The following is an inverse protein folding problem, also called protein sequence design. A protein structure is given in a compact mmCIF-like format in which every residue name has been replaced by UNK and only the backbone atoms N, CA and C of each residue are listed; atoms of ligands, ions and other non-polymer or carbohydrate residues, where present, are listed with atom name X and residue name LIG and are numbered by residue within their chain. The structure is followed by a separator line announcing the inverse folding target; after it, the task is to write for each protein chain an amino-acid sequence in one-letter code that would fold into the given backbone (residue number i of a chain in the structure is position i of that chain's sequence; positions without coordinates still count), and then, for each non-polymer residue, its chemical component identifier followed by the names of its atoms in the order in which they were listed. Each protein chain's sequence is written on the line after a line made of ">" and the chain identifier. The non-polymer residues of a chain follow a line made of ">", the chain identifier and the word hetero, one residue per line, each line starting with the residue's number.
data_IF_145363222028
#
_entry.id   IF_145363222028
#
_cell.length_a   1.000
_cell.length_b   1.000
_cell.length_c   1.000
_cell.angle_alpha   90.00
_cell.angle_beta   90.00
_cell.angle_gamma   90.00
#
_symmetry.space_group_name_H-M   'P 1'
#
loop_
_entity.id
_entity.type
_entity.pdbx_description
1 polymer ?
#
# COMPACT_ATOMS: atom_id res chain seq x y z
N UNK A 1 20.82 -9.42 -3.50
CA UNK A 1 20.96 -7.05 -3.59
C UNK A 1 22.38 -7.02 -2.26
N UNK A 2 23.22 -6.81 -3.67
CA UNK A 2 24.61 -6.34 -1.65
C UNK A 2 24.39 -4.81 -1.69
N UNK A 3 23.47 -4.26 -2.27
CA UNK A 3 23.05 -2.57 -1.49
C UNK A 3 22.46 -2.57 -0.39
N UNK A 4 22.02 -3.60 0.18
CA UNK A 4 21.01 -3.50 1.31
C UNK A 4 22.31 -4.32 2.66
N UNK A 5 23.30 -4.12 2.15
CA UNK A 5 24.05 -4.73 3.23
C UNK A 5 24.16 -3.66 4.32
N UNK A 6 23.53 -3.89 5.25
CA UNK A 6 23.17 -3.13 6.81
C UNK A 6 21.86 -3.35 7.08
N UNK A 7 21.88 -3.06 8.40
CA UNK A 7 20.38 -2.81 8.76
C UNK A 7 19.67 -1.74 8.42
N UNK A 8 18.86 -1.92 7.51
CA UNK A 8 18.33 -1.31 6.28
C UNK A 8 16.65 -1.82 6.00
N UNK A 9 15.88 -1.01 6.27
CA UNK A 9 14.33 -1.40 6.31
C UNK A 9 14.45 -0.91 4.45
N UNK A 10 13.39 -2.19 3.49
CA UNK A 10 13.16 -2.29 2.43
C UNK A 10 11.64 -1.57 1.87
N UNK A 11 11.08 -0.36 1.63
CA UNK A 11 9.91 -0.48 1.18
C UNK A 11 9.78 -0.27 -0.82
N UNK A 12 9.08 -1.29 -0.96
CA UNK A 12 8.73 -1.51 -2.05
C UNK A 12 7.71 -0.48 -2.65
N UNK A 13 7.59 -0.05 -4.07
CA UNK A 13 6.48 0.36 -4.74
C UNK A 13 6.07 -0.49 -5.99
N UNK A 14 4.48 -0.31 -5.71
CA UNK A 14 4.05 -0.69 -7.04
C UNK A 14 4.71 -0.30 -8.03
N UNK A 15 5.42 0.09 -8.65
CA UNK A 15 6.31 0.45 -10.11
C UNK A 15 7.79 -0.43 -10.00
N UNK A 16 7.53 -1.07 -9.33
CA UNK A 16 9.37 -1.83 -9.56
C UNK A 16 10.50 -1.48 -8.71
N UNK A 17 10.37 -0.02 -8.08
CA UNK A 17 11.47 0.39 -7.44
C UNK A 17 11.49 -0.17 -6.00
N UNK A 18 12.49 -0.19 -5.17
CA UNK A 18 12.26 -0.54 -4.25
C UNK A 18 12.93 0.89 -3.18
N UNK A 19 12.20 1.15 -1.87
CA UNK A 19 13.68 2.05 -0.91
C UNK A 19 13.75 1.66 -0.05
N UNK A 20 15.51 1.96 0.14
CA UNK A 20 16.13 1.05 1.08
C UNK A 20 16.28 2.63 1.86
N UNK A 21 15.94 2.07 3.55
CA UNK A 21 16.58 3.06 4.18
C UNK A 21 16.83 2.73 5.52
N UNK A 22 18.71 2.76 5.21
CA UNK A 22 19.29 2.44 6.77
C UNK A 22 19.06 3.36 7.80
N UNK A 23 19.54 2.98 8.91
CA UNK A 23 19.41 3.82 10.36
C UNK A 23 20.43 5.01 10.45
N UNK A 24 20.86 5.56 9.66
CA UNK A 24 21.01 6.86 9.20
C UNK A 24 20.42 7.76 9.23
N UNK A 25 18.97 7.25 8.67
CA UNK A 25 18.63 7.62 7.60
C UNK A 25 18.85 8.47 6.26
N UNK A 26 19.76 7.37 5.53
CA UNK A 26 20.27 7.73 4.03
C UNK A 26 19.31 7.19 3.76
N UNK A 27 18.30 7.21 2.06
CA UNK A 27 18.12 6.48 1.41
C UNK A 27 18.17 6.33 0.11
N UNK A 28 18.11 5.48 -0.64
CA UNK A 28 18.52 4.76 -1.74
C UNK A 28 17.12 3.91 -2.63
N UNK A 29 16.94 4.68 -3.45
CA UNK A 29 16.46 3.88 -4.45
C UNK A 29 16.46 2.12 -5.41
N UNK A 30 16.43 1.42 -5.07
CA UNK A 30 16.98 0.12 -5.73
C UNK A 30 15.92 -0.24 -6.78
N UNK A 31 16.70 -0.85 -7.62
CA UNK A 31 15.51 -1.56 -9.13
C UNK A 31 15.55 -2.82 -8.47
N UNK A 32 15.18 -4.05 -7.87
CA UNK A 32 15.99 -5.28 -7.74
C UNK A 32 15.89 -6.06 -9.49
N UNK A 33 15.27 -5.73 -10.15
CA UNK A 33 15.43 -6.41 -11.26
C UNK A 33 16.92 -6.55 -12.28
N UNK A 34 17.19 -4.99 -12.41
CA UNK A 34 17.86 -4.34 -13.11
C UNK A 34 19.21 -4.15 -12.19
N UNK A 35 19.29 -3.94 -11.05
CA UNK A 35 20.54 -3.51 -9.90
C UNK A 35 20.31 -2.46 -10.08
N UNK A 36 19.61 -1.49 -10.74
CA UNK A 36 19.86 -0.19 -11.00
C UNK A 36 19.88 0.55 -9.33
N UNK A 37 20.47 1.76 -9.24
CA UNK A 37 20.25 2.24 -7.96
C UNK A 37 20.34 4.34 -8.02
N UNK A 38 19.43 4.65 -7.12
CA UNK A 38 19.06 6.27 -7.08
C UNK A 38 19.58 6.65 -5.54
N UNK A 39 20.80 7.65 -5.30
CA UNK A 39 20.86 7.94 -3.84
C UNK A 39 20.00 9.29 -3.96
N UNK A 40 19.33 9.00 -2.25
CA UNK A 40 18.11 10.40 -1.84
C UNK A 40 18.83 10.82 -0.90
N UNK A 41 18.49 12.42 -0.96
CA UNK A 41 18.86 13.27 0.52
C UNK A 41 18.58 11.90 1.05
N UNK A 42 18.99 12.50 2.98
CA UNK A 42 18.68 11.69 4.17
C UNK A 42 16.95 12.28 4.62
N UNK A 43 16.21 11.44 4.92
CA UNK A 43 15.22 11.40 5.60
C UNK A 43 15.21 12.40 6.88
N UNK A 44 14.21 13.04 6.50
CA UNK A 44 13.76 13.87 7.81
C UNK A 44 13.40 13.33 9.23
N UNK A 45 14.25 13.87 10.20
CA UNK A 45 14.37 13.22 11.58
C UNK A 45 13.09 12.93 12.09
N UNK A 46 12.03 13.22 11.42
CA UNK A 46 10.62 12.77 12.05
C UNK A 46 10.28 11.18 11.25
N UNK A 47 11.00 10.51 10.78
CA UNK A 47 11.25 9.51 9.93
C UNK A 47 11.86 8.43 10.96
N UNK A 48 11.68 8.89 12.36
CA UNK A 48 12.51 7.86 13.76
C UNK A 48 11.40 7.88 14.63
N UNK A 49 11.11 7.12 15.02
CA UNK A 49 10.39 6.89 16.38
C UNK A 49 11.34 7.85 17.51
N UNK A 50 10.60 7.78 18.48
CA UNK A 50 11.13 8.83 19.94
C UNK A 50 11.78 7.93 20.54
N UNK A 51 12.92 6.18 19.78
CA UNK A 51 13.88 5.51 20.63
C UNK A 51 14.66 5.55 18.97
N UNK A 52 14.92 6.79 18.35
CA UNK A 52 15.43 6.44 17.21
C UNK A 52 15.55 5.52 16.12
N UNK A 53 14.00 4.49 16.34
CA UNK A 53 14.08 3.50 15.17
C UNK A 53 13.31 3.97 14.34
N UNK A 54 13.44 3.88 12.90
CA UNK A 54 12.88 3.72 11.53
C UNK A 54 11.68 3.65 11.64
N UNK A 55 10.62 4.50 11.32
CA UNK A 55 9.01 4.41 11.07
C UNK A 55 9.03 2.75 10.01
N UNK A 56 8.03 2.22 10.48
CA UNK A 56 8.18 0.87 9.51
C UNK A 56 7.08 0.99 8.75
N UNK A 57 5.70 1.87 8.85
CA UNK A 57 4.79 1.94 7.71
C UNK A 57 5.09 3.02 7.21
N UNK A 58 6.00 3.33 6.27
CA UNK A 58 6.22 4.11 5.22
C UNK A 58 5.86 4.14 4.11
N UNK A 59 4.70 4.58 3.35
CA UNK A 59 4.48 4.64 2.01
C UNK A 59 5.06 5.60 1.19
N UNK A 60 5.47 5.42 0.15
CA UNK A 60 6.18 6.25 -1.07
C UNK A 60 6.24 5.73 -2.22
N UNK A 61 5.96 6.80 -3.36
CA UNK A 61 5.81 6.45 -4.63
C UNK A 61 6.41 7.64 -5.35
N UNK A 62 6.93 7.20 -6.51
CA UNK A 62 7.91 8.07 -7.85
C UNK A 62 7.16 8.69 -8.88
N UNK A 63 7.55 9.39 -9.14
CA UNK A 63 7.33 10.28 -10.70
C UNK A 63 8.66 10.43 -11.42
N UNK A 64 8.85 10.76 -12.55
CA UNK A 64 9.80 11.19 -13.69
C UNK A 64 10.96 11.75 -12.69
N UNK A 65 10.00 13.05 -12.50
CA UNK A 65 10.59 14.12 -11.74
C UNK A 65 10.60 14.22 -9.89
N UNK A 66 10.22 13.39 -9.12
CA UNK A 66 10.47 13.64 -8.08
C UNK A 66 9.81 12.03 -7.11
N UNK A 67 10.14 12.00 -6.16
CA UNK A 67 9.84 11.34 -4.46
C UNK A 67 9.14 11.86 -3.89
N UNK A 68 7.55 11.06 -3.91
CA UNK A 68 7.07 11.53 -2.59
C UNK A 68 6.78 9.96 -1.12
N UNK A 69 7.12 10.61 -0.16
CA UNK A 69 6.84 9.87 0.83
C UNK A 69 6.20 10.02 2.34
N UNK A 70 5.79 9.17 3.43
CA UNK A 70 5.43 9.51 4.01
C UNK A 70 5.57 8.43 5.59
N UNK A 71 5.61 8.65 6.81
CA UNK A 71 5.82 7.83 7.82
C UNK A 71 4.02 7.56 8.29
N UNK A 72 3.00 8.17 7.95
CA UNK A 72 1.52 8.14 8.15
C UNK A 72 1.30 9.41 8.99
N UNK A 73 2.08 10.83 8.79
CA UNK A 73 1.76 12.16 9.13
C UNK A 73 2.14 13.13 7.63
N UNK A 74 1.49 13.13 6.94
CA UNK A 74 1.16 14.35 6.09
C UNK A 74 2.35 13.65 4.96
N UNK A 75 2.49 14.26 3.36
CA UNK A 75 3.65 13.87 2.38
C UNK A 75 5.09 14.92 2.76
N UNK A 76 5.90 14.02 1.93
CA UNK A 76 6.99 14.83 2.07
C UNK A 76 7.63 14.66 0.26
N UNK A 77 8.41 15.32 0.08
CA UNK A 77 8.52 15.50 -1.50
C UNK A 77 9.81 15.48 -1.69
N UNK A 78 10.65 15.21 -2.47
CA UNK A 78 12.10 15.89 -2.97
C UNK A 78 12.25 15.37 -4.58
N UNK A 79 12.16 16.37 -5.18
CA UNK A 79 12.31 16.45 -6.61
C UNK A 79 13.89 15.94 -7.44
N UNK A 80 13.83 15.55 -8.35
CA UNK A 80 14.75 14.41 -9.22
C UNK A 80 14.86 15.06 -10.82
N UNK A 81 15.77 15.21 -11.63
CA UNK A 81 17.45 14.77 -10.95
C UNK A 81 17.84 16.17 -10.69
N UNK A 82 19.19 16.15 -9.38
CA UNK A 82 19.81 17.68 -9.33
C UNK A 82 20.71 17.33 -7.84
N UNK A 83 21.59 17.52 -7.88
CA UNK A 83 22.84 17.77 -6.87
C UNK A 83 22.29 18.35 -5.59
N UNK A 84 21.58 17.26 -4.29
CA UNK A 84 21.12 17.74 -3.33
C UNK A 84 19.46 18.40 -3.08
N UNK A 85 18.57 17.76 -3.63
CA UNK A 85 17.25 17.50 -3.49
C UNK A 85 17.76 17.62 -1.92
N UNK A 86 16.13 18.77 -1.31
CA UNK A 86 16.24 18.75 0.28
C UNK A 86 14.26 18.51 -0.06
N UNK A 87 13.88 17.74 1.45
CA UNK A 87 12.90 17.02 1.64
C UNK A 87 12.23 18.54 1.82
N UNK A 88 11.14 18.35 1.45
CA UNK A 88 9.78 19.41 1.94
C UNK A 88 7.94 18.80 2.34
N UNK A 89 7.91 19.51 2.82
CA UNK A 89 6.42 19.03 3.28
C UNK A 89 5.87 19.68 2.05
N UNK A 90 5.00 18.17 1.11
CA UNK A 90 3.84 18.32 0.25
C UNK A 90 2.59 19.23 1.13
N UNK A 91 1.69 20.38 0.76
CA UNK A 91 1.13 21.04 0.88
C UNK A 91 0.79 21.38 2.50
N UNK A 92 -0.56 21.36 2.80
CA UNK A 92 -1.18 22.05 4.21
C UNK A 92 -1.11 20.07 5.19
N UNK A 93 -1.55 19.19 4.19
CA UNK A 93 -2.07 18.13 4.77
C UNK A 93 -1.13 17.29 6.06
N UNK A 94 -0.37 18.21 6.80
CA UNK A 94 0.81 17.80 7.83
C UNK A 94 0.12 16.82 9.03
N UNK A 95 -1.63 17.02 9.04
CA UNK A 95 -2.28 16.20 9.52
C UNK A 95 -2.65 14.87 9.59
N UNK A 96 -3.04 14.73 7.94
CA UNK A 96 -3.59 13.73 7.39
C UNK A 96 -2.78 12.35 8.02
N UNK A 97 -3.27 11.04 8.02
CA UNK A 97 -2.86 9.83 8.62
C UNK A 97 -2.43 9.04 7.15
N UNK A 98 -1.80 9.37 6.28
CA UNK A 98 -0.87 8.75 5.28
C UNK A 98 -0.56 7.41 4.95
N UNK A 99 -1.35 6.53 4.66
CA UNK A 99 -1.35 4.94 4.99
C UNK A 99 -0.95 4.69 3.42
N UNK A 100 -1.42 5.10 2.39
CA UNK A 100 -0.88 4.83 1.03
C UNK A 100 -0.58 6.14 0.08
N UNK A 101 0.50 5.69 -0.66
CA UNK A 101 0.79 6.82 -1.95
C UNK A 101 0.91 6.32 -3.59
N UNK A 102 -0.08 6.23 -3.80
CA UNK A 102 0.14 6.47 -5.78
C UNK A 102 0.24 7.35 -6.70
N UNK A 103 1.80 7.59 -7.49
CA UNK A 103 1.86 7.95 -8.27
C UNK A 103 0.82 7.81 -9.62
N UNK A 104 0.10 8.75 -11.07
CA UNK A 104 -0.16 8.39 -12.10
C UNK A 104 -0.33 9.50 -12.54
N UNK A 105 0.22 9.53 -14.00
CA UNK A 105 0.04 10.69 -14.73
C UNK A 105 -0.11 12.49 -14.59
N UNK A 106 1.08 12.67 -13.84
CA UNK A 106 1.37 13.72 -13.34
C UNK A 106 0.80 14.03 -11.59
N UNK A 107 0.10 13.20 -11.35
CA UNK A 107 -0.68 13.52 -9.77
C UNK A 107 -0.06 12.59 -8.80
N UNK A 108 0.09 12.47 -7.64
CA UNK A 108 0.26 12.02 -6.71
C UNK A 108 -1.37 11.51 -5.55
N UNK A 109 -2.04 10.79 -5.53
CA UNK A 109 -2.40 10.68 -4.78
C UNK A 109 -2.27 10.15 -3.40
N UNK A 110 -3.03 10.69 -2.40
CA UNK A 110 -2.86 10.46 -0.55
C UNK A 110 -3.73 9.51 0.04
N UNK A 111 -3.97 8.37 -0.02
CA UNK A 111 -4.72 8.33 0.98
C UNK A 111 -4.50 8.67 2.36
N UNK A 112 -5.62 8.95 2.98
CA UNK A 112 -5.98 9.24 4.62
C UNK A 112 -6.54 8.18 4.81
N UNK A 113 -6.02 6.72 5.75
CA UNK A 113 -6.67 4.98 5.69
C UNK A 113 -7.96 5.37 6.64
N UNK A 114 -7.36 5.57 7.82
CA UNK A 114 -8.86 5.94 8.57
C UNK A 114 -10.06 6.97 8.07
N UNK A 115 -9.29 7.84 7.54
CA UNK A 115 -10.35 9.16 7.07
C UNK A 115 -10.95 8.54 6.29
N UNK A 116 -10.20 7.74 5.14
CA UNK A 116 -10.74 6.95 3.92
C UNK A 116 -11.07 8.31 2.48
N UNK A 117 -10.46 9.40 2.54
CA UNK A 117 -10.21 10.20 2.01
C UNK A 117 -9.11 10.14 1.17
N UNK A 118 -9.25 11.26 -0.33
CA UNK A 118 -8.01 10.79 -0.82
C UNK A 118 -7.27 12.45 -1.47
N UNK A 119 -6.74 12.44 -0.74
CA UNK A 119 -5.76 13.92 -1.79
C UNK A 119 -5.24 14.25 -3.01
N UNK A 120 -5.71 14.66 -4.36
CA UNK A 120 -4.57 14.70 -5.15
C UNK A 120 -3.89 15.72 -5.33
N UNK A 121 -2.47 15.47 -5.54
CA UNK A 121 -1.15 16.93 -4.97
C UNK A 121 -0.67 16.26 -6.41
N UNK A 122 0.00 17.55 -7.04
CA UNK A 122 0.02 18.08 -8.45
C UNK A 122 1.61 17.12 -8.26
N UNK A 123 2.08 16.34 -9.55
CA UNK A 123 3.54 16.39 -9.15
C UNK A 123 4.82 16.76 -9.72
N UNK A 124 4.75 18.15 -9.91
CA UNK A 124 5.32 19.58 -10.97
C UNK A 124 5.40 20.43 -9.65
N UNK A 125 4.43 20.70 -8.81
CA UNK A 125 4.33 21.85 -7.88
C UNK A 125 4.50 21.51 -6.77
N UNK A 126 3.75 20.35 -6.18
CA UNK A 126 3.41 19.49 -5.33
C UNK A 126 1.94 20.31 -4.19
N UNK A 127 1.41 20.84 -5.24
CA UNK A 127 0.02 22.11 -4.47
C UNK A 127 -0.89 20.44 -4.33
N UNK A 128 -2.00 20.54 -3.71
CA UNK A 128 -3.34 20.04 -3.05
C UNK A 128 -4.07 20.39 -4.39
N UNK A 129 -4.94 19.71 -5.69
CA UNK A 129 -5.43 20.39 -6.64
C UNK A 129 -7.15 19.93 -6.43
N UNK A 130 -7.12 19.05 -5.61
CA UNK A 130 -8.53 17.81 -4.93
C UNK A 130 -8.22 17.10 -3.92
N UNK A 131 -9.49 17.20 -2.94
CA UNK A 131 -9.73 16.57 -2.53
C UNK A 131 -11.28 15.17 -2.33
N UNK A 132 -10.73 14.08 -2.89
CA UNK A 132 -11.93 12.90 -3.06
C UNK A 132 -12.81 13.07 -1.24
N UNK A 133 -13.76 13.64 -1.35
CA UNK A 133 -14.10 12.56 0.46
C UNK A 133 -14.87 11.07 0.51
N UNK A 134 -14.65 10.37 1.54
CA UNK A 134 -14.92 9.00 1.88
C UNK A 134 -16.12 8.59 1.08
N UNK A 135 -16.33 7.43 0.45
CA UNK A 135 -17.50 6.39 0.95
C UNK A 135 -18.40 6.80 1.23
N UNK A 136 -19.54 6.72 0.96
CA UNK A 136 -20.74 6.40 2.22
C UNK A 136 -20.43 4.86 2.70
N UNK A 137 -20.01 4.48 3.28
CA UNK A 137 -19.80 3.56 4.42
C UNK A 137 -20.29 3.07 5.63
N UNK A 138 -21.34 2.23 5.91
CA UNK A 138 -21.36 1.56 7.38
C UNK A 138 -20.31 0.27 7.42
N UNK A 139 -19.52 1.32 8.63
CA UNK A 139 -18.53 0.59 9.59
C UNK A 139 -18.83 -0.38 9.59
N UNK A 140 -18.31 -1.43 10.28
CA UNK A 140 -19.02 -2.56 11.12
C UNK A 140 -18.81 -2.43 12.86
N UNK A 141 -19.92 -2.78 13.32
CA UNK A 141 -20.16 -2.25 14.56
C UNK A 141 -19.07 -2.71 15.76
N UNK A 142 -18.29 -3.52 15.55
CA UNK A 142 -17.37 -4.27 16.31
C UNK A 142 -15.72 -3.45 16.30
N UNK A 143 -15.80 -2.63 17.92
CA UNK A 143 -14.21 -1.95 17.45
C UNK A 143 -13.16 -2.42 17.28
N UNK A 144 -13.13 -4.12 17.34
CA UNK A 144 -11.91 -4.86 17.21
C UNK A 144 -11.65 -5.50 15.30
N UNK A 145 -12.62 -5.08 14.75
CA UNK A 145 -12.28 -4.87 13.15
C UNK A 145 -12.02 -3.89 12.52
N UNK A 146 -11.10 -2.94 12.84
CA UNK A 146 -10.74 -1.76 12.02
C UNK A 146 -10.32 -2.18 10.42
N UNK A 147 -11.00 -1.14 9.98
CA UNK A 147 -11.28 -1.77 7.89
C UNK A 147 -9.92 -1.20 7.76
N UNK A 148 -8.58 -2.24 7.05
CA UNK A 148 -7.91 -1.83 6.20
C UNK A 148 -8.17 -0.92 4.72
N UNK A 149 -7.57 0.01 4.32
CA UNK A 149 -8.21 1.04 2.85
C UNK A 149 -6.77 0.63 1.94
N UNK A 150 -7.02 0.26 0.82
CA UNK A 150 -6.01 0.75 0.14
C UNK A 150 -6.35 1.04 -1.45
N UNK A 151 -5.77 1.97 -1.83
CA UNK A 151 -5.63 2.65 -2.93
C UNK A 151 -4.94 2.22 -4.06
N UNK A 152 -5.87 2.30 -5.25
CA UNK A 152 -5.00 1.54 -6.61
C UNK A 152 -5.57 2.26 -7.45
N UNK A 153 -4.37 2.59 -8.44
CA UNK A 153 -4.51 3.25 -9.54
C UNK A 153 -5.00 2.57 -11.02
N UNK A 154 -6.26 2.49 -12.10
CA UNK A 154 -6.49 1.81 -12.95
C UNK A 154 -7.29 2.79 -13.92
N UNK A 155 -6.11 2.99 -15.01
CA UNK A 155 -5.87 3.23 -16.39
C UNK A 155 -7.28 4.82 -16.44
N UNK A 156 -6.87 5.26 -15.79
CA UNK A 156 -7.95 6.77 -15.28
C UNK A 156 -9.09 6.59 -14.39
N UNK A 157 -8.92 5.44 -13.46
CA UNK A 157 -9.67 5.29 -12.23
C UNK A 157 -8.96 5.27 -11.49
N UNK A 158 -9.24 5.62 -10.14
CA UNK A 158 -8.97 5.35 -9.26
C UNK A 158 -9.88 4.11 -7.90
N UNK A 159 -9.36 2.91 -7.61
CA UNK A 159 -10.11 2.26 -6.99
C UNK A 159 -9.52 2.09 -5.14
N UNK A 160 -10.94 2.53 -4.69
CA UNK A 160 -10.68 2.73 -3.27
C UNK A 160 -11.36 1.13 -2.73
N UNK A 161 -10.35 0.27 -2.22
CA UNK A 161 -10.38 -1.26 -1.50
C UNK A 161 -10.58 -1.15 -0.38
N UNK A 162 -12.12 -1.29 1.05
CA UNK A 162 -12.14 -1.25 2.22
C UNK A 162 -12.41 -3.21 2.57
N UNK A 163 -11.36 -3.39 3.28
CA UNK A 163 -11.13 -4.83 4.00
C UNK A 163 -11.44 -5.17 4.96
N UNK A 164 -11.66 -5.82 6.17
CA UNK A 164 -11.07 -6.59 7.47
C UNK A 164 -10.73 -8.03 6.82
N UNK A 165 -9.78 -7.98 7.53
CA UNK A 165 -8.50 -9.12 7.18
C UNK A 165 -9.88 -10.58 7.21
N UNK A 166 -9.36 -10.78 5.37
CA UNK A 166 -9.82 -11.72 4.75
C UNK A 166 -10.37 -13.20 5.53
N UNK A 167 -9.19 -13.82 5.84
CA UNK A 167 -8.83 -15.28 6.38
C UNK A 167 -8.20 -15.39 7.93
N UNK A 168 -8.91 -14.36 8.48
CA UNK A 168 -8.71 -14.62 9.83
C UNK A 168 -10.07 -14.13 11.09
N UNK A 169 -10.59 -15.50 11.47
CA UNK A 169 -11.96 -15.91 12.17
C UNK A 169 -11.27 -15.92 13.72
N UNK A 170 -10.88 -14.62 14.24
CA UNK A 170 -10.78 -14.68 15.31
C UNK A 170 -12.37 -14.76 16.07
N UNK A 171 -12.04 -15.49 17.02
CA UNK A 171 -13.60 -15.77 18.01
C UNK A 171 -14.58 -16.76 17.09
N UNK A 172 -15.74 -17.32 18.14
CA UNK A 172 -16.49 -18.15 17.70
C UNK A 172 -17.61 -17.44 17.15
N UNK A 173 -17.70 -15.90 17.05
CA UNK A 173 -18.51 -15.16 16.20
C UNK A 173 -18.25 -14.65 14.68
N UNK A 174 -19.25 -15.86 13.98
CA UNK A 174 -18.47 -15.33 12.16
C UNK A 174 -18.25 -13.68 12.00
N UNK A 175 -17.28 -13.69 11.59
CA UNK A 175 -17.16 -12.53 11.40
C UNK A 175 -17.77 -12.07 9.90
N UNK A 176 -18.77 -11.29 9.77
CA UNK A 176 -19.47 -10.95 8.55
C UNK A 176 -18.27 -10.11 7.68
N UNK A 177 -17.39 -10.42 7.08
CA UNK A 177 -15.95 -9.95 6.71
C UNK A 177 -16.40 -8.82 6.08
N UNK A 178 -15.93 -7.22 5.66
CA UNK A 178 -16.18 -6.61 5.27
C UNK A 178 -15.11 -6.78 3.64
N UNK A 179 -16.07 -6.51 2.73
CA UNK A 179 -15.11 -6.10 1.66
C UNK A 179 -15.64 -5.02 0.34
N UNK A 180 -15.11 -4.57 0.11
CA UNK A 180 -15.64 -2.94 -0.53
C UNK A 180 -14.96 -2.95 -1.45
N UNK A 181 -15.39 -2.29 -2.83
CA UNK A 181 -14.24 -1.84 -3.86
C UNK A 181 -14.91 -0.28 -3.98
N UNK A 182 -14.69 0.55 -4.45
CA UNK A 182 -15.17 2.07 -4.97
C UNK A 182 -13.94 2.40 -5.66
N UNK A 183 -15.15 3.03 -6.42
CA UNK A 183 -14.44 3.52 -7.97
C UNK A 183 -14.38 5.03 -8.11
N UNK A 184 -13.70 5.85 -8.70
CA UNK A 184 -13.76 7.33 -8.74
C UNK A 184 -12.86 7.46 -10.01
N UNK A 185 -13.07 8.74 -10.99
CA UNK A 185 -12.84 9.36 -12.18
C UNK A 185 -11.44 9.65 -11.16
N UNK A 186 -10.46 9.63 -12.04
CA UNK A 186 -9.02 9.99 -11.20
C UNK A 186 -9.20 11.64 -11.83
N UNK A 187 -9.56 11.87 -12.89
CA UNK A 187 -9.44 13.52 -13.23
C UNK A 187 -10.62 13.50 -12.47
N UNK A 188 -11.58 13.71 -12.23
CA UNK A 188 -12.39 14.09 -11.41
C UNK A 188 -13.08 13.99 -10.48
N UNK A 189 -12.07 13.81 -9.22
CA UNK A 189 -12.57 13.48 -7.67
C UNK A 189 -13.87 13.72 -7.61
N UNK A 190 -14.06 15.07 -7.74
CA UNK A 190 -15.29 15.56 -7.27
C UNK A 190 -16.64 14.82 -7.27
N UNK A 191 -16.59 14.22 -8.29
CA UNK A 191 -17.72 13.17 -8.72
C UNK A 191 -17.97 12.07 -7.36
N UNK A 192 -17.15 12.50 -6.63
CA UNK A 192 -17.15 11.18 -5.63
C UNK A 192 -17.20 9.57 -5.64
N UNK A 193 -17.36 8.68 -4.96
CA UNK A 193 -16.77 7.57 -4.98
C UNK A 193 -18.22 6.93 -5.41
N UNK A 194 -18.54 5.44 -6.29
CA UNK A 194 -19.50 4.68 -6.39
C UNK A 194 -18.94 3.50 -6.18
N UNK A 195 -20.17 2.30 -5.64
CA UNK A 195 -19.21 1.30 -5.14
C UNK A 195 -19.53 0.61 -6.53
N UNK A 196 -18.63 -0.71 -6.47
CA UNK A 196 -17.90 -1.41 -7.78
C UNK A 196 -19.08 -2.50 -7.60
N UNK A 197 -20.32 -2.05 -7.86
CA UNK A 197 -21.55 -3.45 -8.53
C UNK A 197 -21.71 -3.62 -9.71
N UNK A 198 -22.21 -4.90 -10.10
CA UNK A 198 -22.43 -5.52 -10.90
C UNK A 198 -21.18 -5.47 -12.56
N UNK A 199 -20.87 -6.31 -12.35
CA UNK A 199 -19.48 -6.75 -13.54
C UNK A 199 -17.96 -6.12 -12.85
N UNK A 200 -17.92 -6.10 -11.98
CA UNK A 200 -17.04 -5.50 -11.03
C UNK A 200 -16.11 -4.33 -11.85
N UNK A 201 -14.51 -5.11 -12.02
CA UNK A 201 -13.10 -4.29 -12.73
C UNK A 201 -13.26 -4.98 -13.82
N UNK A 202 -13.62 -5.70 -14.26
CA UNK A 202 -13.62 -6.45 -15.79
C UNK A 202 -12.28 -7.34 -16.10
N UNK A 203 -11.58 -7.08 -17.10
CA UNK A 203 -10.70 -7.31 -17.49
C UNK A 203 -9.07 -7.60 -16.64
N UNK A 204 -9.68 -6.85 -15.21
CA UNK A 204 -8.30 -6.44 -14.45
C UNK A 204 -8.24 -7.24 -13.23
N UNK A 205 -7.04 -7.47 -13.24
CA UNK A 205 -6.84 -7.83 -11.45
C UNK A 205 -6.26 -7.13 -10.47
N UNK A 206 -6.80 -6.78 -9.07
CA UNK A 206 -5.61 -5.99 -8.25
C UNK A 206 -5.03 -6.84 -7.57
N UNK A 207 -3.72 -6.51 -7.06
CA UNK A 207 -3.02 -6.84 -6.36
C UNK A 207 -2.61 -5.89 -5.44
N UNK A 208 -2.79 -6.36 -4.04
CA UNK A 208 -3.05 -5.62 -2.93
C UNK A 208 -2.22 -6.08 -1.41
N UNK A 209 -1.64 -5.24 -0.93
CA UNK A 209 -1.07 -5.96 0.41
C UNK A 209 -1.54 -4.58 1.28
N UNK A 210 -0.84 -4.37 2.61
CA UNK A 210 -1.32 -3.89 3.21
C UNK A 210 -1.25 -2.28 2.88
N UNK A 211 0.02 -1.89 2.71
CA UNK A 211 0.05 -0.71 2.24
C UNK A 211 0.18 -0.11 0.77
N UNK A 212 -0.42 -0.99 -0.13
CA UNK A 212 -0.36 -0.59 -1.10
C UNK A 212 -0.77 -1.49 -2.12
N UNK A 213 -1.30 -1.01 -3.64
CA UNK A 213 -1.81 -1.97 -4.44
C UNK A 213 -0.97 -1.60 -5.88
N UNK A 214 -1.81 -2.34 -7.10
CA UNK A 214 -1.78 -2.27 -8.64
C UNK A 214 -2.54 -2.78 -9.13
N UNK A 215 -2.63 -2.34 -10.43
CA UNK A 215 -3.68 -2.99 -11.12
C UNK A 215 -2.81 -3.89 -12.86
N UNK A 216 -3.34 -4.96 -12.73
CA UNK A 216 -2.96 -5.58 -13.89
C UNK A 216 -3.98 -5.86 -15.13
N UNK A 217 -4.05 -5.91 -16.68
CA UNK A 217 -4.81 -6.78 -17.16
C UNK A 217 -4.45 -7.90 -16.98
N UNK A 218 -5.92 -8.98 -17.02
CA UNK A 218 -5.70 -10.54 -17.21
C UNK A 218 -5.89 -11.17 -18.53
N UNK A 219 -5.04 -11.37 -19.02
CA UNK A 219 -4.81 -11.60 -20.29
C UNK A 219 -5.01 -13.18 -20.97
N UNK A 220 -5.19 -14.13 -19.63
CA UNK A 220 -5.26 -15.67 -19.92
C UNK A 220 -3.62 -16.10 -19.84
N UNK A 221 -2.19 -15.55 -20.55
CA UNK A 221 -1.39 -15.88 -20.93
C UNK A 221 -0.19 -16.02 -19.16
N UNK A 222 -0.83 -15.07 -18.52
CA UNK A 222 0.33 -14.66 -17.07
C UNK A 222 -0.36 -16.10 -15.92
N UNK A 223 -1.99 -16.04 -16.25
CA UNK A 223 -2.70 -17.37 -15.03
C UNK A 223 -3.25 -16.61 -13.84
N UNK A 224 -3.48 -14.92 -14.48
CA UNK A 224 -4.25 -14.03 -13.62
C UNK A 224 -5.35 -14.29 -14.37
N UNK A 225 -6.23 -14.51 -12.97
CA UNK A 225 -7.75 -14.32 -13.01
C UNK A 225 -8.78 -12.64 -13.29
N UNK A 226 -9.11 -12.72 -14.56
CA UNK A 226 -10.00 -11.13 -14.23
C UNK A 226 -10.76 -11.40 -13.19
N UNK A 227 -11.25 -9.44 -13.13
CA UNK A 227 -12.58 -9.52 -12.03
C UNK A 227 -11.91 -10.19 -10.33
N UNK A 228 -10.82 -10.07 -10.30
CA UNK A 228 -10.19 -10.85 -9.21
C UNK A 228 -9.44 -9.48 -8.23
N UNK A 229 -9.27 -9.95 -6.98
CA UNK A 229 -8.02 -8.69 -6.10
C UNK A 229 -7.57 -10.09 -5.24
N UNK A 230 -6.18 -10.16 -5.46
CA UNK A 230 -4.99 -10.74 -4.81
C UNK A 230 -4.54 -10.25 -3.72
N UNK A 231 -5.03 -10.60 -2.53
CA UNK A 231 -4.13 -9.99 -1.05
C UNK A 231 -3.19 -10.62 -0.35
N UNK A 232 -2.02 -9.80 -0.95
CA UNK A 232 -0.76 -10.41 0.16
C UNK A 232 -0.68 -9.96 1.99
N UNK A 233 -1.18 -10.84 2.91
CA UNK A 233 -1.38 -10.72 4.23
C UNK A 233 -0.43 -11.42 4.92
N UNK A 234 -0.47 -10.58 6.75
CA UNK A 234 0.08 -11.56 7.57
C UNK A 234 -0.77 -11.27 8.67
N UNK A 235 -1.13 -12.43 9.16
CA UNK A 235 -1.86 -12.31 10.68
C UNK A 235 -0.58 -12.68 11.75
N UNK A 236 -1.32 -12.59 13.09
CA UNK A 236 -0.76 -12.91 14.05
C UNK A 236 -1.63 -14.36 14.28
N UNK A 237 -0.50 -15.53 14.96
CA UNK A 237 -0.91 -16.38 15.50
C UNK A 237 -0.41 -16.57 17.05
N UNK A 238 -2.22 -16.72 17.70
CA UNK A 238 -1.69 -17.02 19.12
C UNK A 238 -1.29 -18.25 19.51
N UNK A 239 -0.33 -18.53 20.13
CA UNK A 239 0.10 -19.71 20.64
C UNK A 239 -0.95 -20.28 22.21
N UNK A 240 -1.35 -21.47 21.96
CA UNK A 240 -2.20 -22.10 23.30
C UNK A 240 -1.09 -22.26 24.58
N UNK A 241 0.15 -22.64 24.00
CA UNK A 241 0.82 -22.80 24.86
C UNK A 241 1.07 -21.32 26.02
N UNK A 242 1.25 -21.35 27.39
CA UNK A 242 1.61 -20.12 28.28
C UNK A 242 3.12 -19.97 27.98
N UNK A 243 3.40 -18.81 27.07
CA UNK A 243 4.41 -17.87 27.19
C UNK A 243 4.64 -17.25 25.83
N UNK A 244 4.34 -16.16 25.97
CA UNK A 244 4.94 -14.59 25.22
C UNK A 244 5.74 -15.37 23.68
N UNK A 245 5.34 -15.84 22.75
CA UNK A 245 5.63 -15.96 21.41
C UNK A 245 4.86 -16.06 20.49
N UNK A 246 4.19 -14.86 19.98
CA UNK A 246 3.38 -14.71 18.95
C UNK A 246 4.48 -14.59 17.56
N UNK A 247 4.00 -15.37 16.94
CA UNK A 247 4.31 -15.78 15.46
C UNK A 247 3.35 -15.53 14.57
N UNK A 248 3.39 -14.62 13.31
CA UNK A 248 2.33 -14.36 12.13
C UNK A 248 2.73 -15.32 11.08
N UNK A 249 1.89 -15.15 10.63
CA UNK A 249 1.88 -16.34 9.05
C UNK A 249 1.80 -15.08 7.47
N UNK A 250 2.24 -15.74 6.83
CA UNK A 250 2.11 -14.79 5.64
C UNK A 250 0.81 -15.67 4.96
N UNK A 251 0.30 -14.86 4.57
CA UNK A 251 -1.14 -15.44 3.52
C UNK A 251 -1.21 -14.82 2.14
N UNK A 252 -1.73 -15.69 1.12
CA UNK A 252 -1.88 -14.93 -0.14
C UNK A 252 -3.34 -15.39 -0.21
N UNK A 253 -4.40 -14.43 -0.86
CA UNK A 253 -5.71 -14.84 -1.23
C UNK A 253 -5.77 -14.49 -2.30
N UNK A 254 -7.10 -15.00 -3.45
CA UNK A 254 -7.42 -14.51 -4.56
C UNK A 254 -9.13 -14.15 -4.00
N UNK A 255 -9.92 -12.97 -4.02
CA UNK A 255 -11.48 -13.06 -3.78
C UNK A 255 -11.79 -12.56 -5.39
N UNK A 256 -12.63 -13.14 -5.51
CA UNK A 256 -13.64 -13.16 -6.75
C UNK A 256 -14.81 -12.44 -6.84
N UNK A 257 -14.44 -11.25 -7.64
CA UNK A 257 -15.68 -10.15 -7.52
C UNK A 257 -16.69 -10.40 -7.98
N UNK A 258 -17.15 -11.48 -9.15
CA UNK A 258 -18.23 -11.91 -9.60
C UNK A 258 -18.86 -12.97 -8.59
N UNK A 259 -18.31 -13.43 -7.88
CA UNK A 259 -18.99 -15.08 -7.05
C UNK A 259 -18.99 -14.56 -5.35
N UNK A 260 -18.30 -13.14 -5.00
CA UNK A 260 -17.52 -12.84 -3.53
C UNK A 260 -16.84 -13.85 -2.98
N UNK A 261 -15.66 -14.48 -3.35
CA UNK A 261 -15.13 -16.08 -2.93
C UNK A 261 -14.04 -16.18 -2.75
N UNK A 262 -14.10 -16.27 -1.54
CA UNK A 262 -12.30 -16.36 -1.57
C UNK A 262 -11.41 -17.27 -1.49
N UNK A 263 -10.21 -17.45 -2.01
CA UNK A 263 -9.96 -18.43 -2.07
C UNK A 263 -8.44 -18.33 -1.54
N UNK A 264 -7.78 -19.26 -0.59
CA UNK A 264 -6.47 -19.16 -0.34
C UNK A 264 -5.89 -19.93 -1.14
N UNK A 265 -4.71 -19.10 -1.86
CA UNK A 265 -3.49 -19.46 -2.39
C UNK A 265 -2.34 -19.69 -2.12
N UNK A 266 -2.29 -19.94 -0.28
CA UNK A 266 -0.87 -20.03 0.46
C UNK A 266 -0.87 -21.50 0.20
N UNK A 267 0.20 -21.70 0.04
CA UNK A 267 0.94 -22.93 -0.55
C UNK A 267 2.12 -23.31 -0.04
N UNK A 268 3.07 -24.94 0.17
CA UNK A 268 4.09 -25.23 0.55
C UNK A 268 5.13 -24.14 2.04
N UNK A 269 5.97 -23.54 0.67
CA UNK A 269 6.84 -23.02 2.31
C UNK A 269 6.61 -21.67 2.54
N UNK A 270 5.27 -20.86 1.46
CA UNK A 270 5.14 -20.20 2.06
C UNK A 270 4.56 -20.20 3.88
N UNK A 271 3.26 -21.19 3.93
CA UNK A 271 3.03 -21.43 5.67
C UNK A 271 4.02 -21.86 6.07
N UNK A 272 5.05 -22.03 5.86
CA UNK A 272 6.32 -22.16 6.56
C UNK A 272 6.96 -21.29 7.07
N UNK A 273 6.72 -20.00 6.42
CA UNK A 273 7.03 -18.22 6.83
C UNK A 273 6.50 -18.20 8.05
N UNK A 274 7.12 -17.75 8.88
CA UNK A 274 6.81 -17.10 9.94
C UNK A 274 7.20 -15.79 9.73
N UNK A 275 6.57 -14.98 10.38
CA UNK A 275 6.99 -13.41 10.07
C UNK A 275 7.50 -13.06 11.34
N UNK A 276 8.54 -12.64 11.73
CA UNK A 276 8.77 -11.81 13.47
C UNK A 276 7.90 -11.60 14.14
N UNK A 277 7.75 -11.36 15.18
CA UNK A 277 7.01 -10.54 16.03
C UNK A 277 6.95 -9.36 15.71
N UNK A 278 6.04 -8.49 15.30
CA UNK A 278 5.69 -7.34 14.51
C UNK A 278 6.02 -6.99 13.76
N UNK A 279 5.90 -6.15 12.81
CA UNK A 279 6.24 -5.66 11.54
C UNK A 279 7.05 -5.65 10.20
N UNK A 280 6.48 -7.39 10.05
CA UNK A 280 7.12 -7.42 8.33
C UNK A 280 5.74 -7.68 7.85
N UNK A 281 5.58 -6.74 6.83
CA UNK A 281 4.76 -6.70 5.84
C UNK A 281 5.31 -7.28 4.62
N UNK A 282 3.84 -8.28 4.02
CA UNK A 282 4.24 -8.99 2.42
C UNK A 282 3.80 -7.83 1.46
N UNK A 283 4.88 -7.53 0.40
CA UNK A 283 4.49 -6.60 -0.40
C UNK A 283 4.43 -7.18 -1.90
N UNK A 284 3.82 -6.61 -2.72
CA UNK A 284 3.59 -7.35 -4.15
C UNK A 284 4.31 -6.08 -5.00
N UNK A 285 5.82 -7.34 -5.86
CA UNK A 285 6.10 -5.95 -6.83
C UNK A 285 5.96 -6.74 -8.15
N UNK A 286 5.38 -6.08 -9.04
CA UNK A 286 5.71 -5.93 -10.69
C UNK A 286 7.14 -5.71 -10.91
N UNK A 287 7.45 -6.34 -12.04
CA UNK A 287 8.69 -5.45 -12.98
C UNK A 287 8.29 -5.09 -13.79
N UNK A 288 8.42 -3.90 -13.42
CA UNK A 288 8.17 -2.43 -14.14
C UNK A 288 10.07 -2.42 -14.53
N UNK A 289 9.82 -2.51 -16.08
CA UNK A 289 11.47 -1.96 -16.55
C UNK A 289 11.42 -0.81 -17.43
N UNK A 290 10.56 -0.18 -17.19
CA UNK A 290 10.57 1.40 -17.28
C UNK A 290 10.77 2.40 -16.21
#
# INVERSE_FOLDING_TARGET
>A
MPAACGRSFLFASPRGWTLGVANDLSATLLQPFTGASESLPALPPSFHDEYEKILRDMVWDRSPDAVMISAGKGGFFCKLPGDGGSWSAAGSSQTAAVSSITYDDGTFYLLDGPARSVTAVDAATFAVTAVAEPPDLVSPRHSWCTPESTLVVSSGELLLIVRTHLLFQVAPYGSGGLFKVFRTDSRSLAAGWSEVAGGGIGNRALFVDHLRGFCVEANGLNGVRRNCVYVASSHEMVNDDYGLDVYGRYTVSVLDLDELTTQDLSYGNLLNCMCGRFWQWPSWIMPNPH
#
